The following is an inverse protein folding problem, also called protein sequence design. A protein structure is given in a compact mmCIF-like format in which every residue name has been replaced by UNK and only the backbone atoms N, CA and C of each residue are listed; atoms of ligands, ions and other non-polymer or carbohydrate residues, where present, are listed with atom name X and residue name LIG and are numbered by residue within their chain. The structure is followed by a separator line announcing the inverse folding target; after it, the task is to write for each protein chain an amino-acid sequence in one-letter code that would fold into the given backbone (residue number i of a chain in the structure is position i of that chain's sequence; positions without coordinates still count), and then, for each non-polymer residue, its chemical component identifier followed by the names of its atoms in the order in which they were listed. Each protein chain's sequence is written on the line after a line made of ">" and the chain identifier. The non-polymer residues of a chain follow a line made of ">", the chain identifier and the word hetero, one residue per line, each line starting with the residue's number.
data_IF_608585274357
#
_entry.id   IF_608585274357
#
_cell.length_a   1.000
_cell.length_b   1.000
_cell.length_c   1.000
_cell.angle_alpha   90.00
_cell.angle_beta   90.00
_cell.angle_gamma   90.00
#
_symmetry.space_group_name_H-M   'P 1'
#
loop_
_entity.id
_entity.type
_entity.pdbx_description
1 polymer ?
#
# COMPACT_ATOMS: atom_id res chain seq x y z
N UNK A 1 21.35 -21.22 -0.05
CA UNK A 1 21.05 -21.17 1.08
C UNK A 1 22.08 -21.53 2.00
N UNK A 2 22.28 -20.48 3.33
CA UNK A 2 23.30 -20.84 4.14
C UNK A 2 23.17 -21.73 4.74
N UNK A 3 24.17 -22.62 5.11
CA UNK A 3 24.19 -24.29 5.88
C UNK A 3 23.49 -23.64 7.74
N UNK A 4 24.14 -22.58 8.10
CA UNK A 4 23.47 -22.03 9.51
C UNK A 4 22.76 -21.32 9.68
N UNK A 5 21.96 -20.69 10.17
CA UNK A 5 21.17 -19.65 10.66
C UNK A 5 21.25 -18.94 12.01
N UNK A 6 21.48 -17.79 12.58
CA UNK A 6 21.74 -17.61 14.31
C UNK A 6 19.82 -17.21 14.22
N UNK A 7 19.53 -17.93 15.26
CA UNK A 7 17.88 -17.39 15.90
C UNK A 7 17.93 -16.64 17.08
N UNK A 8 19.05 -16.53 17.63
CA UNK A 8 19.02 -15.62 18.87
C UNK A 8 18.36 -15.00 19.42
N UNK A 9 17.61 -13.82 18.38
CA UNK A 9 17.08 -12.66 18.55
C UNK A 9 15.48 -12.72 17.70
N UNK A 10 15.09 -14.13 17.25
CA UNK A 10 14.08 -14.64 16.89
C UNK A 10 12.77 -14.60 17.79
N UNK A 11 12.10 -13.56 17.07
CA UNK A 11 10.17 -13.56 17.80
C UNK A 11 9.56 -14.02 17.21
N UNK A 12 8.97 -15.12 17.80
CA UNK A 12 7.86 -15.56 17.36
C UNK A 12 6.62 -15.15 16.83
N UNK A 13 6.01 -15.35 15.48
CA UNK A 13 5.10 -14.59 15.24
C UNK A 13 5.47 -12.97 14.67
N UNK A 14 6.64 -12.50 14.38
CA UNK A 14 6.94 -10.91 14.33
C UNK A 14 6.21 -10.84 13.54
N UNK A 15 5.76 -12.06 11.75
CA UNK A 15 5.26 -11.19 10.69
C UNK A 15 3.83 -11.92 10.73
N UNK A 16 3.44 -12.88 11.83
CA UNK A 16 1.71 -13.08 11.53
C UNK A 16 1.27 -12.01 11.80
N UNK A 17 -0.01 -11.86 10.53
CA UNK A 17 -1.16 -10.72 10.24
C UNK A 17 -2.35 -11.99 10.72
N UNK A 18 -3.06 -12.02 11.87
CA UNK A 18 -4.04 -12.46 11.75
C UNK A 18 -5.18 -12.03 10.97
N UNK A 19 -5.93 -13.44 9.81
CA UNK A 19 -6.73 -13.04 8.92
C UNK A 19 -7.38 -11.58 8.90
N UNK A 20 -8.02 -11.47 10.07
CA UNK A 20 -9.23 -10.47 10.03
C UNK A 20 -8.54 -8.95 9.74
N UNK A 21 -7.19 -9.22 9.71
CA UNK A 21 -6.29 -8.31 9.46
C UNK A 21 -5.67 -7.82 8.54
N UNK A 22 -5.30 -8.49 7.34
CA UNK A 22 -4.95 -8.87 6.30
C UNK A 22 -5.96 -7.56 5.50
N UNK A 23 -5.14 -6.84 5.06
CA UNK A 23 -5.27 -5.85 3.94
C UNK A 23 -5.19 -6.47 2.83
N UNK A 24 -5.95 -6.47 1.65
CA UNK A 24 -6.15 -7.12 0.31
C UNK A 24 -4.99 -5.73 -0.52
N UNK A 25 -4.23 -5.83 -0.91
CA UNK A 25 -3.66 -4.43 -1.81
C UNK A 25 -4.66 -4.38 -3.04
N UNK A 26 -4.91 -2.91 -3.64
CA UNK A 26 -5.42 -2.79 -4.47
C UNK A 26 -4.50 -2.21 -5.89
N UNK A 27 -4.50 -3.49 -7.08
CA UNK A 27 -3.78 -3.10 -8.11
C UNK A 27 -3.98 -1.95 -8.84
N UNK A 28 -3.50 -1.03 -9.22
CA UNK A 28 -3.52 -0.12 -10.50
C UNK A 28 -3.36 -0.40 -11.52
N UNK A 29 -3.89 0.02 -12.60
CA UNK A 29 -3.82 -0.32 -14.02
C UNK A 29 -2.48 0.23 -13.95
N UNK A 30 -1.62 -0.09 -15.16
CA UNK A 30 -0.48 0.48 -15.72
C UNK A 30 -0.11 2.17 -15.81
N UNK A 31 -0.70 2.43 -16.67
CA UNK A 31 -0.69 4.20 -16.88
C UNK A 31 -1.15 5.16 -16.23
N UNK A 32 -2.16 4.41 -15.06
CA UNK A 32 -2.09 4.82 -13.76
C UNK A 32 -0.94 5.16 -12.97
N UNK A 33 -0.37 3.84 -12.45
CA UNK A 33 0.62 3.83 -12.28
C UNK A 33 1.38 4.52 -12.35
N UNK A 34 2.07 4.63 -13.27
CA UNK A 34 2.74 5.30 -14.27
C UNK A 34 3.19 6.62 -13.82
N UNK A 35 1.73 7.24 -14.35
CA UNK A 35 1.47 8.56 -14.20
C UNK A 35 1.78 8.97 -12.62
N UNK A 36 1.36 8.21 -12.08
CA UNK A 36 1.39 8.49 -10.11
C UNK A 36 2.71 8.40 -9.87
N UNK A 37 3.82 7.81 -10.08
CA UNK A 37 5.03 7.35 -9.87
C UNK A 37 5.80 8.45 -10.49
N UNK A 38 5.03 9.10 -11.49
CA UNK A 38 6.02 10.09 -12.26
C UNK A 38 5.68 11.47 -11.42
N UNK A 39 4.79 11.93 -10.69
CA UNK A 39 4.00 12.62 -9.91
C UNK A 39 4.77 13.04 -8.71
N UNK A 40 5.53 11.33 -8.06
CA UNK A 40 5.79 11.52 -6.24
C UNK A 40 7.24 11.29 -6.69
N UNK A 41 7.61 11.36 -7.73
CA UNK A 41 9.37 10.62 -7.84
C UNK A 41 9.66 9.27 -7.06
N UNK A 42 8.48 8.41 -7.90
CA UNK A 42 8.46 6.98 -6.88
C UNK A 42 8.91 6.90 -5.53
N UNK A 43 8.51 8.09 -4.90
CA UNK A 43 8.43 8.20 -3.13
C UNK A 43 6.93 7.26 -3.07
N UNK A 44 7.07 6.41 -2.43
CA UNK A 44 6.02 5.62 -2.33
C UNK A 44 4.42 6.31 -0.69
N UNK A 45 5.46 7.62 0.36
CA UNK A 45 4.46 8.10 0.82
C UNK A 45 4.08 8.89 0.21
N UNK A 46 4.52 9.74 -0.36
CA UNK A 46 3.90 10.92 -1.77
C UNK A 46 2.92 10.16 -2.57
N UNK A 47 2.76 8.68 -2.85
CA UNK A 47 2.21 8.08 -3.91
C UNK A 47 0.67 7.95 -2.81
N UNK A 48 1.08 7.31 -1.94
CA UNK A 48 -0.18 6.67 -0.89
C UNK A 48 -0.84 7.92 -0.15
N UNK A 49 -0.18 9.20 -0.28
CA UNK A 49 -1.06 10.44 0.27
C UNK A 49 -1.96 11.07 -1.13
N UNK A 50 -0.91 11.07 -2.26
CA UNK A 50 -2.18 11.62 -3.48
C UNK A 50 -3.06 10.49 -3.80
N UNK A 51 -2.66 9.50 -4.13
CA UNK A 51 -3.72 8.92 -4.03
C UNK A 51 -5.05 8.71 -3.32
N UNK A 52 -4.92 8.63 -2.33
CA UNK A 52 -5.93 8.82 -0.72
C UNK A 52 -6.35 10.33 -1.62
N UNK A 53 -6.30 10.85 -1.38
CA UNK A 53 -6.80 12.59 -1.48
C UNK A 53 -7.72 12.62 -3.11
N UNK A 54 -6.88 12.19 -3.74
CA UNK A 54 -7.81 11.72 -4.96
C UNK A 54 -9.00 11.14 -5.03
N UNK A 55 -9.20 10.02 -4.17
CA UNK A 55 -10.46 9.26 -3.96
C UNK A 55 -11.32 9.75 -3.15
N UNK A 56 -10.32 10.40 -2.07
CA UNK A 56 -11.41 11.37 -1.31
C UNK A 56 -12.26 12.22 -1.88
N UNK A 57 -11.61 12.72 -3.05
CA UNK A 57 -12.57 14.38 -3.57
C UNK A 57 -13.51 13.25 -4.47
N UNK A 58 -12.96 12.73 -5.17
CA UNK A 58 -14.09 11.20 -5.71
C UNK A 58 -14.63 11.44 -5.17
N UNK A 59 -14.89 10.38 -4.02
CA UNK A 59 -16.32 9.85 -2.80
C UNK A 59 -17.07 11.13 -2.61
N UNK A 60 -16.16 12.38 -2.15
CA UNK A 60 -17.13 13.74 -1.92
C UNK A 60 -18.22 14.41 -3.29
N UNK A 61 -17.43 14.05 -4.16
CA UNK A 61 -18.19 14.56 -5.25
C UNK A 61 -19.40 13.26 -5.49
N UNK A 62 -19.00 11.81 -5.90
CA UNK A 62 -19.95 10.83 -5.53
C UNK A 62 -21.06 11.26 -4.40
N UNK A 63 -20.97 11.70 -3.45
CA UNK A 63 -21.55 11.44 -2.53
C UNK A 63 -22.84 12.86 -2.57
N UNK A 64 -22.38 14.01 -3.29
CA UNK A 64 -23.34 15.08 -3.79
C UNK A 64 -24.03 14.76 -4.77
N UNK A 65 -23.94 13.87 -5.31
CA UNK A 65 -24.87 13.42 -6.73
C UNK A 65 -25.65 12.22 -6.60
N UNK A 66 -25.40 11.54 -5.32
CA UNK A 66 -26.43 10.44 -4.80
C UNK A 66 -27.54 11.31 -4.29
#
# INVERSE_FOLDING_TARGET
>A
MKDEYDFTNAEQGKFYVPIEEIQMPIYLDQDVLQYVNQKCDFDADRIRNLINDWLRKDIEIAKRIS
#
